data_IF_600341471158
#
_entry.id   IF_600341471158
#
_cell.length_a   1.000
_cell.length_b   1.000
_cell.length_c   1.000
_cell.angle_alpha   90.00
_cell.angle_beta   90.00
_cell.angle_gamma   90.00
#
_symmetry.space_group_name_H-M   'P 1'
#
loop_
_entity.id
_entity.type
_entity.pdbx_description
1 polymer ?
#
# COMPACT_ATOMS: atom_id res chain seq x y z
N UNK A 1 22.51 -23.70 -18.29
CA UNK A 1 21.79 -22.83 -18.40
C UNK A 1 20.91 -23.05 -17.01
N UNK A 2 20.12 -21.99 -16.03
CA UNK A 2 19.29 -22.32 -15.45
C UNK A 2 17.67 -21.51 -15.67
N UNK A 3 16.78 -22.47 -15.26
CA UNK A 3 15.44 -21.88 -15.97
C UNK A 3 14.94 -21.55 -14.21
N UNK A 4 14.52 -20.34 -13.94
CA UNK A 4 13.71 -19.89 -12.78
C UNK A 4 12.36 -19.72 -13.18
N UNK A 5 11.20 -20.20 -12.42
CA UNK A 5 10.05 -20.29 -11.62
C UNK A 5 10.03 -18.90 -12.12
N UNK A 6 8.74 -18.28 -12.85
CA UNK A 6 8.43 -17.27 -13.57
C UNK A 6 7.64 -16.07 -12.12
N UNK A 7 8.12 -14.77 -12.45
CA UNK A 7 7.26 -14.80 -11.20
C UNK A 7 6.25 -13.62 -11.41
N UNK A 8 5.13 -13.64 -10.89
CA UNK A 8 3.65 -13.34 -10.70
C UNK A 8 3.09 -12.85 -9.79
N UNK A 9 2.50 -12.35 -9.43
CA UNK A 9 1.52 -12.01 -8.30
C UNK A 9 0.23 -10.92 -8.37
N UNK A 10 -0.26 -11.42 -7.70
CA UNK A 10 -2.01 -10.76 -7.43
C UNK A 10 -2.08 -9.72 -6.39
N UNK A 11 -3.40 -8.78 -6.16
CA UNK A 11 -3.89 -7.64 -5.45
C UNK A 11 -4.55 -8.70 -5.07
N UNK A 12 -4.96 -9.14 -2.99
CA UNK A 12 -5.34 -9.57 -2.53
C UNK A 12 -6.37 -8.82 -1.91
N UNK A 13 -5.79 -7.52 -1.15
CA UNK A 13 -6.93 -6.50 -0.69
C UNK A 13 -6.55 -4.83 -1.32
N UNK A 14 -7.78 -4.59 -1.61
CA UNK A 14 -7.24 -2.54 -1.87
C UNK A 14 -6.86 -2.19 -0.51
N UNK A 15 -5.34 -0.94 -0.37
CA UNK A 15 -5.44 -0.21 0.32
C UNK A 15 -6.73 0.40 0.45
N UNK A 16 -7.07 0.13 1.71
CA UNK A 16 -8.61 1.02 2.28
C UNK A 16 -8.44 1.82 3.45
N UNK A 17 -8.90 3.51 3.18
CA UNK A 17 -8.39 4.27 4.40
C UNK A 17 -9.80 3.90 5.33
N UNK A 18 -11.10 3.40 4.97
CA UNK A 18 -11.77 3.58 5.72
C UNK A 18 -12.79 4.46 5.66
N UNK A 19 -13.64 4.93 6.66
CA UNK A 19 -14.68 6.17 6.94
C UNK A 19 -13.79 7.31 8.18
N UNK A 20 -13.88 8.62 7.74
CA UNK A 20 -13.42 9.76 8.19
C UNK A 20 -14.18 10.68 8.11
N UNK A 21 -14.38 11.26 9.63
CA UNK A 21 -15.23 12.66 9.54
C UNK A 21 -13.92 14.00 9.19
N UNK A 22 -14.14 14.57 8.49
CA UNK A 22 -13.03 15.82 7.97
C UNK A 22 -13.61 16.99 9.16
N UNK A 23 -11.95 17.76 9.17
CA UNK A 23 -12.26 18.76 10.13
C UNK A 23 -12.15 20.19 9.46
N UNK A 24 -12.52 21.07 10.20
CA UNK A 24 -12.30 22.31 9.90
C UNK A 24 -11.34 22.91 9.29
N UNK A 25 -9.73 22.16 9.09
CA UNK A 25 -8.29 21.84 8.75
C UNK A 25 -7.88 21.38 8.26
N UNK A 26 -7.04 21.08 7.87
CA UNK A 26 -6.64 19.74 6.70
C UNK A 26 -6.06 18.71 7.90
N UNK A 27 -5.32 17.80 7.51
CA UNK A 27 -5.23 16.66 8.43
C UNK A 27 -5.19 15.16 7.28
N UNK A 28 -3.96 14.21 8.29
CA UNK A 28 -3.66 13.37 7.53
C UNK A 28 -4.71 11.84 8.71
N UNK A 29 -4.79 10.82 7.83
CA UNK A 29 -5.13 9.20 7.78
C UNK A 29 -4.03 8.57 7.43
N UNK A 30 -3.15 8.01 8.53
CA UNK A 30 -2.19 6.78 7.85
C UNK A 30 -2.06 5.71 8.29
N UNK A 31 -2.73 4.25 7.61
CA UNK A 31 -2.54 2.98 7.44
C UNK A 31 -1.16 3.01 7.07
N UNK A 32 -0.47 1.95 8.05
CA UNK A 32 0.99 1.32 8.21
C UNK A 32 0.68 -0.19 7.65
N UNK A 33 1.95 -0.69 7.22
CA UNK A 33 2.36 -1.85 6.80
C UNK A 33 1.81 -2.56 7.46
N UNK A 34 1.35 -2.46 8.90
CA UNK A 34 1.24 -3.27 10.29
C UNK A 34 -0.09 -3.36 10.44
N UNK A 35 -0.97 -2.58 9.49
CA UNK A 35 -2.77 -2.43 9.76
C UNK A 35 -3.16 -0.94 10.57
N UNK A 36 -1.96 -0.29 11.38
CA UNK A 36 -2.38 0.61 12.12
C UNK A 36 -3.21 1.76 11.34
N UNK A 37 -4.08 2.32 11.61
CA UNK A 37 -4.96 3.41 11.60
C UNK A 37 -4.50 4.39 12.40
N UNK A 38 -3.92 6.12 11.66
CA UNK A 38 -3.36 6.96 12.60
C UNK A 38 -3.84 8.52 12.12
N UNK A 39 -4.56 9.10 12.75
CA UNK A 39 -4.75 10.22 12.31
C UNK A 39 -4.31 11.71 12.82
N UNK A 40 -4.15 13.04 12.20
CA UNK A 40 -3.96 13.39 12.46
C UNK A 40 -4.47 15.02 11.93
N UNK A 41 -4.64 16.45 13.08
CA UNK A 41 -5.16 17.19 12.66
C UNK A 41 -6.56 17.33 12.44
N UNK A 42 -6.93 16.63 13.77
CA UNK A 42 -8.63 16.49 14.08
C UNK A 42 -8.89 15.81 13.42
N UNK A 43 -8.96 15.05 12.39
CA UNK A 43 -9.78 13.98 11.19
C UNK A 43 -9.78 13.07 12.31
N UNK A 44 -11.32 12.61 12.31
CA UNK A 44 -11.90 11.48 13.19
C UNK A 44 -11.91 10.35 12.19
N UNK A 45 -11.65 9.02 12.67
CA UNK A 45 -11.68 7.97 12.11
C UNK A 45 -12.85 7.43 12.38
N UNK A 46 -13.70 6.68 11.34
CA UNK A 46 -14.79 5.71 12.74
C UNK A 46 -14.72 4.33 11.53
N UNK A 47 -15.05 3.71 12.52
CA UNK A 47 -15.25 2.13 12.14
C UNK A 47 -13.98 1.28 12.13
N UNK A 48 -14.11 -0.10 11.72
CA UNK A 48 -12.81 -0.91 11.80
C UNK A 48 -12.85 -1.21 10.22
N UNK A 49 -13.54 -0.76 9.14
CA UNK A 49 -13.79 -1.20 7.86
C UNK A 49 -12.34 -0.69 7.04
N UNK A 50 -11.29 -0.34 7.70
CA UNK A 50 -10.05 0.17 7.12
C UNK A 50 -9.10 -1.15 7.12
N UNK A 51 -8.30 -1.14 5.85
CA UNK A 51 -7.52 -1.83 5.46
C UNK A 51 -6.04 -1.89 4.40
N UNK A 52 -5.02 -2.02 5.47
CA UNK A 52 -3.83 -2.10 4.57
C UNK A 52 -3.86 -2.84 2.64
N UNK A 53 -3.13 -2.42 1.82
CA UNK A 53 -2.84 -3.32 0.53
C UNK A 53 -2.14 -4.14 0.69
N UNK A 54 -2.74 -5.38 -0.02
CA UNK A 54 -1.90 -6.87 0.37
C UNK A 54 -1.73 -7.61 -0.87
N UNK A 55 -0.80 -7.97 -1.46
CA UNK A 55 -0.51 -8.88 -2.68
C UNK A 55 -0.08 -10.11 -1.80
N UNK A 56 0.29 -11.20 -2.89
CA UNK A 56 0.76 -12.24 -2.70
C UNK A 56 1.29 -12.52 -4.37
N UNK A 57 2.52 -13.18 -4.12
CA UNK A 57 3.32 -13.09 -5.50
C UNK A 57 3.85 -14.86 -5.00
N UNK A 58 4.54 -15.14 -6.63
CA UNK A 58 5.24 -16.36 -6.40
C UNK A 58 6.38 -16.23 -7.49
N UNK A 59 7.25 -16.61 -7.00
CA UNK A 59 8.72 -17.01 -7.61
C UNK A 59 9.89 -18.21 -7.51
N UNK A 60 11.00 -17.50 -7.57
CA UNK A 60 11.96 -18.88 -7.16
C UNK A 60 12.41 -18.36 -5.66
N UNK A 61 13.00 -19.32 -4.79
CA UNK A 61 13.45 -19.13 -3.99
C UNK A 61 14.68 -18.50 -3.76
N UNK A 62 15.34 -17.92 -2.77
CA UNK A 62 16.44 -16.93 -3.13
C UNK A 62 16.67 -16.06 -4.09
N UNK A 63 16.07 -15.97 -5.21
CA UNK A 63 16.02 -14.66 -6.09
C UNK A 63 15.41 -13.75 -5.44
N UNK A 64 16.23 -12.28 -5.82
CA UNK A 64 16.39 -11.31 -5.72
C UNK A 64 14.93 -10.34 -6.41
N UNK A 65 13.95 -9.57 -6.24
CA UNK A 65 13.47 -8.84 -6.93
C UNK A 65 12.93 -7.73 -6.19
N UNK A 66 12.51 -6.47 -7.47
CA UNK A 66 12.57 -5.47 -7.03
C UNK A 66 10.82 -4.90 -7.22
N UNK A 67 10.53 -4.11 -6.36
CA UNK A 67 9.06 -3.85 -5.49
C UNK A 67 8.86 -2.38 -6.16
N UNK A 68 8.17 -2.01 -6.57
CA UNK A 68 8.01 -0.54 -6.91
C UNK A 68 6.32 -0.09 -7.35
N UNK A 69 6.05 1.22 -6.45
CA UNK A 69 4.75 1.55 -6.63
C UNK A 69 4.63 2.92 -7.34
N UNK A 70 4.07 3.05 -8.14
CA UNK A 70 3.39 4.16 -9.04
C UNK A 70 1.98 4.83 -9.08
N UNK A 71 1.36 5.91 -9.25
CA UNK A 71 2.85 6.79 -8.67
C UNK A 71 2.71 7.10 -7.45
N UNK A 72 4.06 7.95 -7.28
CA UNK A 72 4.34 8.03 -5.86
C UNK A 72 2.69 8.94 -5.34
N UNK A 73 2.21 9.87 -6.05
CA UNK A 73 1.18 10.60 -5.71
C UNK A 73 0.04 9.82 -6.23
N UNK A 74 -1.01 9.39 -5.17
CA UNK A 74 -2.49 8.70 -5.51
C UNK A 74 -3.61 9.45 -5.28
N UNK A 75 -4.06 10.55 -6.69
CA UNK A 75 -5.15 11.29 -6.42
C UNK A 75 -6.31 10.29 -6.26
N UNK A 76 -7.01 10.85 -5.33
CA UNK A 76 -8.38 10.08 -4.96
C UNK A 76 -9.70 11.40 -5.64
N UNK A 77 -9.87 10.85 -6.56
CA UNK A 77 -11.57 11.52 -6.99
C UNK A 77 -12.46 11.14 -6.38
N UNK A 78 -13.91 11.92 -6.01
CA UNK A 78 -14.83 12.25 -5.69
C UNK A 78 -16.30 13.15 -5.70
N UNK A 79 -16.74 13.58 -5.01
CA UNK A 79 -17.84 14.04 -5.15
C UNK A 79 -17.39 15.82 -4.77
N UNK A 80 -15.96 16.02 -4.01
CA UNK A 80 -15.38 17.40 -3.80
C UNK A 80 -14.88 17.58 -4.27
N UNK A 81 -13.56 18.73 -3.85
CA UNK A 81 -12.05 18.23 -4.32
C UNK A 81 -11.14 17.28 -4.08
N UNK A 82 -10.55 16.77 -4.96
CA UNK A 82 -9.69 15.59 -5.16
C UNK A 82 -8.67 15.51 -3.81
N UNK A 83 -8.74 14.53 -2.89
CA UNK A 83 -7.66 14.25 -2.06
C UNK A 83 -6.65 13.58 -2.63
N UNK A 84 -5.26 13.14 -2.13
CA UNK A 84 -4.02 12.88 -2.27
C UNK A 84 -3.78 11.76 -1.22
N UNK A 85 -2.94 10.49 -2.30
CA UNK A 85 -2.28 9.61 -0.99
C UNK A 85 -1.29 9.64 -1.44
N UNK A 86 0.07 10.07 0.00
CA UNK A 86 1.22 9.67 -0.20
C UNK A 86 1.82 9.13 0.69
N UNK A 87 3.59 9.17 0.53
CA UNK A 87 3.94 8.04 1.49
C UNK A 87 4.04 6.98 1.37
N UNK A 88 3.97 6.65 0.18
CA UNK A 88 3.38 4.57 0.07
C UNK A 88 4.37 4.18 0.88
N UNK A 89 4.51 2.88 1.47
CA UNK A 89 5.24 2.20 1.91
C UNK A 89 4.87 0.77 1.58
N UNK A 90 6.12 -0.31 1.36
CA UNK A 90 6.04 -1.49 1.29
C UNK A 90 6.55 -2.26 2.34
N UNK A 91 5.96 -3.27 2.70
CA UNK A 91 6.18 -3.97 4.26
C UNK A 91 5.87 -5.66 4.08
N UNK A 92 7.30 -5.88 4.16
CA UNK A 92 7.25 -7.45 3.46
C UNK A 92 7.27 -8.22 5.00
N UNK A 93 6.71 -9.38 4.73
CA UNK A 93 6.43 -10.62 5.69
C UNK A 93 7.67 -11.34 5.49
N UNK A 94 7.83 -12.40 6.61
CA UNK A 94 8.73 -13.53 6.92
C UNK A 94 8.97 -14.23 5.35
N UNK A 95 7.65 -14.44 4.82
CA UNK A 95 8.06 -14.63 3.41
C UNK A 95 9.22 -14.05 2.02
N UNK A 96 9.27 -12.96 2.65
CA UNK A 96 9.98 -11.80 1.79
C UNK A 96 10.68 -11.09 2.71
N UNK A 97 12.05 -10.92 2.73
CA UNK A 97 12.74 -10.23 3.25
C UNK A 97 13.41 -8.97 2.70
N UNK A 98 13.88 -7.92 3.33
CA UNK A 98 14.42 -6.86 2.09
C UNK A 98 16.08 -7.32 2.03
N UNK A 99 16.12 -6.91 1.01
CA UNK A 99 18.01 -7.44 0.50
C UNK A 99 18.26 -5.82 0.52
N UNK A 100 19.24 -5.40 1.68
CA UNK A 100 19.89 -3.93 1.05
C UNK A 100 18.92 -3.07 1.26
N UNK A 101 18.68 -1.88 0.64
CA UNK A 101 17.32 -0.74 0.69
C UNK A 101 16.42 -0.98 -0.08
N UNK A 102 15.19 -0.31 0.37
CA UNK A 102 13.88 -0.38 -0.34
C UNK A 102 14.60 -0.09 -1.44
N UNK A 103 14.11 -0.02 -3.25
CA UNK A 103 12.79 -1.32 -3.16
C UNK A 103 13.56 -2.89 -3.49
N UNK A 104 14.02 -3.19 -2.87
CA UNK A 104 15.04 -4.72 -3.05
C UNK A 104 14.55 -5.11 -1.62
N UNK A 105 14.06 -7.13 -2.49
CA UNK A 105 13.79 -7.76 -1.78
C UNK A 105 14.18 -9.01 -2.23
N UNK A 106 14.11 -10.05 -1.14
CA UNK A 106 15.00 -11.31 -1.43
C UNK A 106 13.06 -12.37 -1.10
N UNK A 107 13.28 -13.33 -1.60
CA UNK A 107 11.84 -14.02 -1.99
C UNK A 107 12.68 -15.61 -0.84
N UNK A 108 12.60 -15.40 0.07
CA UNK A 108 12.70 -16.41 1.75
C UNK A 108 12.17 -18.05 1.43
N UNK A 109 10.65 -17.65 1.24
CA UNK A 109 9.93 -19.09 1.19
C UNK A 109 10.20 -19.86 0.10
N UNK A 110 10.64 -21.12 0.93
CA UNK A 110 10.66 -22.82 0.04
C UNK A 110 9.69 -22.92 -1.23
N UNK A 111 8.56 -22.44 -0.98
CA UNK A 111 7.63 -22.93 -2.05
C UNK A 111 7.36 -21.55 -3.02
N UNK A 112 8.25 -20.36 -2.65
CA UNK A 112 8.68 -19.72 -3.63
C UNK A 112 6.93 -18.48 -3.43
N UNK A 113 6.23 -18.47 -2.50
CA UNK A 113 4.93 -17.80 -2.07
C UNK A 113 5.55 -16.61 -0.96
N UNK A 114 5.13 -15.45 -1.81
CA UNK A 114 5.34 -14.58 -0.39
C UNK A 114 4.37 -13.30 -1.01
N UNK A 115 4.58 -12.71 0.43
CA UNK A 115 3.36 -12.12 0.51
C UNK A 115 3.65 -10.29 0.97
N UNK A 116 3.19 -9.43 0.41
CA UNK A 116 3.77 -7.76 1.19
C UNK A 116 2.61 -7.41 1.07
N UNK A 117 3.07 -5.77 1.87
CA UNK A 117 1.90 -5.02 2.59
C UNK A 117 2.15 -3.51 2.10
N UNK A 118 0.78 -2.96 1.33
CA UNK A 118 1.13 -1.45 1.35
C UNK A 118 0.10 -0.26 1.97
N UNK A 119 1.20 0.39 2.68
CA UNK A 119 0.52 1.51 3.51
C UNK A 119 0.37 2.42 2.89
N UNK A 120 -0.01 3.50 3.04
CA UNK A 120 0.12 4.84 3.18
C UNK A 120 -0.37 5.73 3.86
N UNK A 121 -0.51 7.44 3.32
CA UNK A 121 -1.01 8.54 3.84
C UNK A 121 -2.16 9.26 3.44
N UNK A 122 -3.57 9.19 3.81
CA UNK A 122 -4.54 9.95 3.25
C UNK A 122 -3.99 11.55 3.12
N UNK A 123 -4.52 12.10 2.67
CA UNK A 123 -4.41 13.67 3.35
C UNK A 123 -5.37 14.09 3.07
N UNK A 124 -6.36 14.58 3.61
CA UNK A 124 -7.96 14.88 4.11
C UNK A 124 -8.08 16.01 4.02
N UNK A 125 -8.91 17.38 3.45
CA UNK A 125 -8.71 18.40 3.10
C UNK A 125 -9.47 19.09 4.06
N UNK A 126 -9.26 20.16 4.32
CA UNK A 126 -10.24 21.08 5.26
C UNK A 126 -11.79 21.09 4.97
N UNK A 127 -12.24 21.08 5.71
CA UNK A 127 -14.03 20.70 5.42
C UNK A 127 -14.59 19.83 3.98
N UNK A 128 -13.01 18.95 3.90
CA UNK A 128 -13.52 17.70 2.79
C UNK A 128 -15.23 17.32 2.46
N UNK A 129 -15.37 17.37 1.20
CA UNK A 129 -17.26 17.24 1.29
C UNK A 129 -17.46 16.02 1.41
N UNK A 130 -18.49 15.64 1.89
CA UNK A 130 -19.00 13.68 1.81
C UNK A 130 -19.25 13.09 0.46
N UNK A 131 -19.00 11.87 1.13
CA UNK A 131 -18.55 10.92 -0.69
C UNK A 131 -17.94 10.33 -0.19
N UNK A 132 -17.30 9.02 -1.26
CA UNK A 132 -16.85 8.16 -1.74
C UNK A 132 -15.79 8.38 -2.75
N UNK A 133 -14.36 8.80 -2.31
CA UNK A 133 -13.26 8.90 -2.98
C UNK A 133 -12.37 7.86 -3.17
N UNK A 134 -11.77 7.76 -4.66
CA UNK A 134 -10.98 6.65 -5.35
C UNK A 134 -10.36 6.77 -6.16
N UNK A 135 -8.87 5.96 -6.27
CA UNK A 135 -8.22 6.36 -6.92
C UNK A 135 -7.55 4.64 -7.38
N UNK A 136 -5.98 4.76 -8.12
CA UNK A 136 -5.59 3.93 -8.59
C UNK A 136 -4.00 3.76 -8.19
N UNK A 137 -3.55 2.92 -8.17
CA UNK A 137 -1.96 2.78 -8.03
C UNK A 137 -1.76 1.39 -8.63
N UNK A 138 -0.41 1.14 -9.24
CA UNK A 138 0.09 0.00 -10.15
C UNK A 138 0.87 -0.26 -9.13
N UNK A 139 1.35 -1.93 -8.63
CA UNK A 139 2.59 -2.33 -8.23
C UNK A 139 3.31 -3.29 -9.29
N UNK A 140 4.60 -3.14 -9.70
CA UNK A 140 5.82 -3.75 -10.39
C UNK A 140 6.75 -4.64 -9.36
N UNK A 141 6.85 -6.02 -10.08
CA UNK A 141 7.52 -6.35 -9.75
C UNK A 141 8.42 -7.23 -10.79
N UNK A 142 9.61 -7.35 -10.34
CA UNK A 142 10.70 -7.09 -11.60
C UNK A 142 11.71 -8.07 -10.98
N UNK A 143 12.15 -9.47 -11.22
CA UNK A 143 13.17 -10.06 -11.00
C UNK A 143 14.78 -8.96 -11.23
N UNK A 144 15.97 -9.40 -10.53
CA UNK A 144 17.02 -8.19 -10.77
C UNK A 144 18.19 -9.32 -11.55
#
# INVERSE_FOLDING_TARGET
ISVVTPLSFIQVENLDFGRVIPAATAGTVTISTTNVRTPTGGVVPLGTDYQRGRFAGRGAQNQRVTISLAPATITLTGPGTSMTVTNLTIGPDGTLNQSGSSPNYRIVAANGIFWFYVGGQLNVGANQAPGNYSGTFTATLVYQ
#
